data_IF_897715534847
#
_entry.id   IF_897715534847
#
_cell.length_a   1.000
_cell.length_b   1.000
_cell.length_c   1.000
_cell.angle_alpha   90.00
_cell.angle_beta   90.00
_cell.angle_gamma   90.00
#
_symmetry.space_group_name_H-M   'P 1'
#
loop_
_entity.id
_entity.type
_entity.pdbx_description
1 polymer ?
#
# COMPACT_ATOMS: atom_id res chain seq x y z
N UNK A 1 4.81 -10.79 -17.52
CA UNK A 1 5.18 -12.30 -17.28
C UNK A 1 6.30 -12.80 -17.82
N UNK A 2 6.27 -12.81 -19.66
CA UNK A 2 7.27 -12.89 -20.24
C UNK A 2 8.87 -13.07 -19.67
N UNK A 3 9.27 -11.81 -19.22
CA UNK A 3 10.64 -11.73 -18.69
C UNK A 3 10.88 -12.20 -17.44
N UNK A 4 9.89 -12.69 -16.75
CA UNK A 4 9.68 -13.24 -15.07
C UNK A 4 10.37 -14.49 -15.14
N UNK A 5 9.63 -15.48 -16.15
CA UNK A 5 9.79 -16.86 -16.72
C UNK A 5 11.11 -16.79 -17.48
N UNK A 6 11.83 -16.29 -18.25
CA UNK A 6 13.14 -16.06 -18.45
C UNK A 6 14.32 -15.53 -17.55
N UNK A 7 14.01 -14.72 -16.45
CA UNK A 7 14.91 -15.14 -15.04
C UNK A 7 14.84 -15.65 -14.43
N UNK A 8 13.22 -16.13 -14.17
CA UNK A 8 13.23 -18.04 -13.64
C UNK A 8 13.83 -19.01 -14.23
N UNK A 9 14.60 -18.85 -15.59
CA UNK A 9 15.04 -20.28 -16.04
C UNK A 9 16.24 -20.14 -15.95
N UNK A 10 17.15 -19.06 -15.48
CA UNK A 10 18.44 -18.55 -15.24
C UNK A 10 18.81 -18.33 -13.85
N UNK A 11 18.16 -17.58 -13.00
CA UNK A 11 18.45 -17.52 -11.75
C UNK A 11 18.26 -18.78 -10.87
N UNK A 12 18.70 -18.93 -9.69
CA UNK A 12 18.70 -19.72 -8.44
C UNK A 12 17.55 -19.43 -7.73
N UNK A 13 16.75 -20.70 -7.34
CA UNK A 13 15.32 -20.79 -6.52
C UNK A 13 15.71 -19.24 -5.47
N UNK A 14 16.71 -19.53 -4.50
CA UNK A 14 16.74 -18.55 -3.24
C UNK A 14 16.90 -17.01 -3.93
N UNK A 15 17.37 -16.42 -4.98
CA UNK A 15 17.10 -15.49 -5.80
C UNK A 15 15.79 -14.80 -5.96
N UNK A 16 15.35 -13.80 -4.63
CA UNK A 16 14.03 -13.08 -5.06
C UNK A 16 13.68 -12.13 -6.94
N UNK A 17 12.70 -12.45 -7.08
CA UNK A 17 12.29 -11.97 -8.29
C UNK A 17 11.27 -10.87 -7.70
N UNK A 18 11.67 -9.51 -8.00
CA UNK A 18 9.99 -8.75 -7.72
C UNK A 18 10.19 -7.43 -8.59
N UNK A 19 8.94 -6.87 -9.11
CA UNK A 19 8.78 -6.01 -9.62
C UNK A 19 8.00 -4.54 -9.28
N UNK A 20 8.02 -3.24 -9.96
CA UNK A 20 7.36 -1.88 -9.98
C UNK A 20 5.90 -1.81 -10.85
N UNK A 21 5.19 -2.71 -9.64
CA UNK A 21 3.36 -2.52 -10.03
C UNK A 21 2.13 -2.54 -9.28
N UNK A 22 1.26 -2.30 -9.39
CA UNK A 22 -0.05 -2.65 -9.09
C UNK A 22 -0.09 -1.08 -8.24
N UNK A 23 -0.14 0.48 -9.11
CA UNK A 23 -0.44 1.68 -8.39
C UNK A 23 -1.71 2.02 -8.06
N UNK A 24 -2.73 1.18 -7.78
CA UNK A 24 -4.54 1.62 -7.94
C UNK A 24 -4.76 2.73 -6.67
N UNK A 25 -3.72 3.02 -5.92
CA UNK A 25 -4.04 3.53 -4.91
C UNK A 25 -3.35 4.83 -4.49
N UNK A 26 -2.73 5.13 -5.88
CA UNK A 26 -1.77 6.16 -6.34
C UNK A 26 -2.06 7.04 -7.72
N UNK A 27 -2.02 5.81 -8.75
CA UNK A 27 -2.29 6.83 -10.01
C UNK A 27 -3.65 7.13 -10.23
N UNK A 28 -4.15 8.41 -10.61
CA UNK A 28 -5.33 8.93 -11.04
C UNK A 28 -5.15 10.02 -12.23
N UNK A 29 -5.97 11.01 -12.51
CA UNK A 29 -5.75 12.00 -13.25
C UNK A 29 -4.65 11.52 -14.75
N UNK A 30 -5.34 10.58 -15.77
CA UNK A 30 -4.39 10.19 -17.08
C UNK A 30 -3.48 9.06 -16.78
N UNK A 31 -3.69 8.83 -15.86
CA UNK A 31 -2.67 7.44 -15.37
C UNK A 31 -2.79 6.74 -14.57
N UNK A 32 -4.11 6.63 -13.94
CA UNK A 32 -5.37 5.51 -13.51
C UNK A 32 -5.09 4.36 -14.46
N UNK A 33 -5.65 4.74 -15.46
CA UNK A 33 -6.11 3.45 -16.67
C UNK A 33 -5.25 3.49 -17.63
N UNK A 34 -4.81 4.40 -18.08
CA UNK A 34 -3.44 4.08 -19.36
C UNK A 34 -2.10 4.11 -18.99
N UNK A 35 -1.59 4.21 -17.39
CA UNK A 35 -0.23 3.76 -17.02
C UNK A 35 -0.21 1.74 -16.79
N UNK A 36 -1.49 1.41 -16.67
CA UNK A 36 -1.57 -0.22 -17.21
C UNK A 36 -1.21 -0.84 -16.12
N UNK A 37 -1.43 -0.70 -14.51
CA UNK A 37 -0.97 -1.04 -13.34
C UNK A 37 -2.43 -1.80 -13.03
N UNK A 38 -3.59 -1.75 -13.81
CA UNK A 38 -4.68 -2.66 -13.32
C UNK A 38 -4.80 -4.08 -13.11
N UNK A 39 -3.75 -4.82 -13.57
CA UNK A 39 -4.09 -6.57 -13.61
C UNK A 39 -2.76 -7.03 -12.67
N UNK A 40 -2.60 -6.03 -11.38
CA UNK A 40 -1.47 -6.07 -10.82
C UNK A 40 -1.83 -7.48 -9.47
N UNK A 41 -3.44 -8.02 -9.82
CA UNK A 41 -4.07 -9.38 -9.02
C UNK A 41 -3.22 -10.57 -9.54
N UNK A 42 -3.11 -10.63 -11.30
CA UNK A 42 -2.77 -11.32 -12.57
C UNK A 42 -1.34 -11.46 -11.79
N UNK A 43 -0.78 -10.05 -11.15
CA UNK A 43 1.05 -10.18 -11.30
C UNK A 43 1.22 -11.15 -10.27
N UNK A 44 0.12 -10.47 -9.10
CA UNK A 44 0.84 -11.21 -7.41
C UNK A 44 0.04 -12.31 -7.68
N UNK A 45 -0.55 -13.09 -8.00
CA UNK A 45 -0.96 -14.56 -8.51
C UNK A 45 0.26 -15.08 -9.24
N UNK A 46 0.85 -14.67 -10.38
CA UNK A 46 2.26 -15.63 -10.78
C UNK A 46 3.11 -15.89 -10.15
N UNK A 47 3.36 -17.55 -10.01
CA UNK A 47 4.37 -18.13 -9.17
C UNK A 47 6.02 -17.57 -9.12
N UNK A 48 6.39 -16.78 -10.28
CA UNK A 48 7.51 -16.54 -10.95
C UNK A 48 7.70 -15.50 -10.45
N UNK A 49 7.18 -14.76 -9.50
CA UNK A 49 7.18 -12.96 -9.20
C UNK A 49 7.22 -13.42 -7.29
N UNK A 50 7.97 -12.83 -6.69
CA UNK A 50 7.90 -12.89 -5.17
C UNK A 50 7.79 -12.17 -4.02
N UNK A 51 7.65 -10.32 -4.96
CA UNK A 51 7.33 -9.33 -4.04
C UNK A 51 7.06 -8.34 -5.20
N UNK A 52 6.11 -7.16 -4.78
CA UNK A 52 6.32 -6.12 -5.23
C UNK A 52 7.17 -4.84 -4.75
N UNK A 53 7.13 -4.21 -5.63
CA UNK A 53 8.14 -2.91 -4.93
C UNK A 53 6.78 -1.98 -5.29
N UNK A 54 7.00 -0.80 -4.38
CA UNK A 54 6.38 0.76 -4.78
C UNK A 54 7.37 1.93 -3.84
N UNK A 55 7.32 3.37 -4.15
CA UNK A 55 7.40 4.34 -3.44
C UNK A 55 5.93 4.05 -2.11
N UNK A 56 6.34 4.82 -1.09
CA UNK A 56 5.54 5.08 -0.71
C UNK A 56 4.56 6.38 -0.81
N UNK A 57 3.20 6.19 -0.59
CA UNK A 57 2.40 8.05 -1.03
C UNK A 57 3.18 8.92 -1.81
N UNK A 58 2.76 9.78 -2.62
CA UNK A 58 3.14 10.90 -2.92
C UNK A 58 2.21 11.70 -2.29
N UNK A 59 1.48 11.61 -1.44
CA UNK A 59 0.27 12.40 -1.01
C UNK A 59 0.16 12.00 0.60
N UNK A 60 -0.44 13.12 1.62
CA UNK A 60 -0.34 12.47 2.64
C UNK A 60 0.99 12.18 3.72
N UNK A 61 2.31 12.09 3.19
CA UNK A 61 3.22 12.23 3.95
C UNK A 61 4.26 13.06 4.72
N UNK A 62 3.21 14.51 4.23
CA UNK A 62 4.03 15.42 5.17
C UNK A 62 3.99 15.26 6.30
N UNK A 63 3.97 15.75 7.64
CA UNK A 63 3.88 16.14 8.87
C UNK A 63 2.22 16.16 9.11
N UNK A 64 1.65 15.19 10.08
CA UNK A 64 0.22 15.14 10.39
C UNK A 64 -0.49 14.67 9.46
N UNK A 65 0.24 13.98 8.24
CA UNK A 65 -0.73 12.95 7.33
C UNK A 65 -0.17 11.77 7.86
N UNK A 66 -0.63 10.56 7.35
CA UNK A 66 -0.79 9.63 7.69
C UNK A 66 0.25 8.37 6.85
N UNK A 67 0.91 8.81 5.48
CA UNK A 67 1.55 7.85 4.92
C UNK A 67 0.56 6.77 3.86
N UNK A 68 1.16 5.91 3.37
CA UNK A 68 0.40 4.74 3.10
C UNK A 68 1.71 4.12 2.11
N UNK A 69 0.53 3.14 1.07
CA UNK A 69 1.50 2.35 0.23
C UNK A 69 0.56 2.81 -0.93
N UNK A 70 1.43 2.48 -2.08
CA UNK A 70 0.63 2.15 -3.29
C UNK A 70 -0.04 0.80 -3.92
N UNK A 71 -0.21 -0.18 -3.45
CA UNK A 71 -0.35 -1.08 -3.89
C UNK A 71 -1.43 -1.69 -2.38
N UNK A 72 -2.45 -2.73 -2.87
CA UNK A 72 -3.12 -3.13 -1.93
C UNK A 72 -2.44 -3.95 -1.24
N UNK A 73 -2.13 -3.73 0.15
CA UNK A 73 -1.25 -4.90 0.94
C UNK A 73 -2.23 -5.50 1.21
N UNK A 74 -3.44 -5.74 1.16
CA UNK A 74 -4.08 -6.37 1.88
C UNK A 74 -3.76 -7.66 1.14
N UNK A 75 -4.39 -7.23 -0.48
CA UNK A 75 -4.48 -8.08 -1.70
C UNK A 75 -2.82 -9.03 -2.05
N UNK A 76 -1.98 -8.46 -1.55
CA UNK A 76 -0.17 -8.92 -1.59
C UNK A 76 -0.57 -10.03 -0.35
N UNK A 77 -1.00 -9.84 0.93
CA UNK A 77 -0.79 -10.75 1.99
C UNK A 77 -1.56 -12.00 1.98
N UNK A 78 -2.86 -11.80 1.60
CA UNK A 78 -3.83 -13.21 1.06
C UNK A 78 -2.93 -14.15 -0.17
N UNK A 79 -2.07 -13.66 -0.65
CA UNK A 79 -1.19 -14.41 -2.03
C UNK A 79 -0.18 -14.58 -1.04
N UNK A 80 0.06 -14.47 -0.11
CA UNK A 80 1.48 -14.71 0.71
C UNK A 80 2.83 -13.96 -0.07
N UNK A 81 2.19 -12.83 -0.91
CA UNK A 81 3.71 -12.37 -1.25
C UNK A 81 3.99 -11.02 -0.63
N UNK A 82 5.00 -10.64 -0.71
CA UNK A 82 5.77 -9.26 -0.43
C UNK A 82 5.45 -8.41 -0.45
N UNK A 83 5.80 -7.19 -0.40
CA UNK A 83 5.77 -5.75 -0.37
C UNK A 83 7.38 -5.15 -0.15
N UNK A 84 7.88 -4.89 -1.22
CA UNK A 84 8.74 -3.48 -0.73
C UNK A 84 8.76 -2.14 -0.61
N UNK A 85 8.32 -1.55 0.48
CA UNK A 85 8.01 -0.52 0.94
C UNK A 85 9.26 0.81 0.58
N UNK A 86 9.59 1.62 -0.77
CA UNK A 86 10.52 2.02 -1.55
C UNK A 86 10.33 3.46 -0.08
N UNK A 87 11.23 3.63 0.48
CA UNK A 87 11.00 5.33 1.46
C UNK A 87 11.55 6.18 1.00
N UNK A 88 10.81 6.57 -0.43
CA UNK A 88 11.68 8.22 -0.78
C UNK A 88 11.36 9.51 -0.53
N UNK A 89 10.92 9.69 0.71
CA UNK A 89 9.79 10.23 1.74
C UNK A 89 11.61 11.69 1.87
N UNK A 90 11.22 13.02 1.02
CA UNK A 90 12.17 13.34 1.12
C UNK A 90 12.42 14.74 2.67
N UNK A 91 13.23 13.97 3.26
CA UNK A 91 13.78 14.63 4.77
C UNK A 91 14.23 16.20 4.70
N UNK A 92 14.28 16.66 6.02
CA UNK A 92 15.47 18.01 5.83
C UNK A 92 16.81 18.21 4.80
N UNK A 93 17.21 17.01 4.93
CA UNK A 93 18.57 16.98 4.03
C UNK A 93 18.41 16.88 2.63
N UNK A 94 17.34 16.46 2.27
CA UNK A 94 17.09 15.69 1.40
C UNK A 94 18.04 16.63 -0.07
N UNK A 95 19.03 16.05 -1.21
CA UNK A 95 19.67 16.15 -1.84
C UNK A 95 18.26 16.62 -3.30
N UNK A 96 17.93 18.24 -3.60
CA UNK A 96 16.92 18.38 -5.08
C UNK A 96 17.77 18.55 -6.41
N UNK A 97 19.44 18.75 -6.60
CA UNK A 97 20.01 18.99 -7.21
C UNK A 97 19.85 17.18 -7.47
N UNK A 98 20.17 17.12 -8.99
CA UNK A 98 20.08 16.33 -9.91
C UNK A 98 21.12 16.61 -10.92
N UNK A 99 21.55 17.53 -10.85
CA UNK A 99 23.10 18.21 -11.71
C UNK A 99 22.95 19.93 -11.12
N UNK A 100 23.98 20.40 -11.38
CA UNK A 100 24.70 21.50 -10.77
C UNK A 100 23.47 22.60 -11.94
N UNK A 101 22.72 22.17 -12.61
CA UNK A 101 21.88 23.14 -13.25
C UNK A 101 20.29 22.41 -13.26
N UNK A 102 19.94 21.22 -12.66
CA UNK A 102 18.83 20.91 -12.83
C UNK A 102 18.74 20.73 -11.54
N UNK A 103 17.50 21.33 -10.86
CA UNK A 103 16.97 21.39 -9.17
C UNK A 103 15.60 21.01 -8.90
N UNK A 104 15.14 20.28 -8.50
CA UNK A 104 13.96 18.96 -8.69
C UNK A 104 13.12 19.82 -7.25
N UNK A 105 13.63 21.11 -6.64
CA UNK A 105 12.95 21.44 -5.14
C UNK A 105 11.31 21.62 -5.29
N UNK A 106 11.04 20.44 -4.29
CA UNK A 106 9.56 19.63 -4.02
C UNK A 106 9.13 20.76 -2.76
N UNK A 107 7.49 21.14 -3.00
CA UNK A 107 7.30 21.23 -1.21
C UNK A 107 6.87 20.61 -0.44
N UNK A 108 6.87 19.12 -0.42
CA UNK A 108 6.82 18.01 0.38
C UNK A 108 7.81 17.68 1.47
N UNK A 109 9.16 18.08 1.51
CA UNK A 109 10.21 18.05 2.37
C UNK A 109 9.79 17.74 3.52
N UNK A 110 10.27 17.05 4.58
CA UNK A 110 10.19 17.08 6.16
C UNK A 110 11.00 18.44 6.28
N UNK A 111 10.22 19.54 7.01
CA UNK A 111 10.87 20.81 6.78
C UNK A 111 12.22 21.02 8.38
N UNK A 112 12.37 19.93 8.83
CA UNK A 112 13.65 20.33 9.83
C UNK A 112 13.99 18.29 10.61
N UNK A 113 15.20 18.64 11.02
CA UNK A 113 15.29 17.48 11.65
C UNK A 113 13.93 16.40 12.91
N UNK A 114 13.80 17.10 13.64
CA UNK A 114 12.77 16.77 14.12
C UNK A 114 11.21 16.18 13.91
N UNK A 115 11.42 16.54 12.27
CA UNK A 115 10.24 16.32 11.50
C UNK A 115 10.35 15.04 10.83
N UNK A 116 11.59 15.24 10.22
CA UNK A 116 12.43 13.82 9.81
C UNK A 116 12.75 12.75 10.82
N UNK A 117 12.91 12.86 11.64
CA UNK A 117 12.70 11.49 13.09
C UNK A 117 11.70 11.04 13.41
N UNK A 118 10.50 11.83 13.29
CA UNK A 118 9.21 11.28 13.28
C UNK A 118 8.72 10.88 11.80
N UNK A 119 9.07 11.51 10.80
CA UNK A 119 8.54 10.92 9.65
C UNK A 119 9.10 9.09 9.43
N UNK A 120 10.74 9.27 9.49
CA UNK A 120 11.62 8.00 9.45
C UNK A 120 10.66 6.71 10.89
N UNK A 121 10.45 7.25 12.08
CA UNK A 121 9.60 6.59 12.77
C UNK A 121 8.42 6.11 12.34
N UNK A 122 7.46 6.80 11.87
CA UNK A 122 6.23 6.30 11.23
C UNK A 122 6.60 5.72 10.10
N UNK A 123 7.19 6.00 8.92
CA UNK A 123 7.31 5.13 8.04
C UNK A 123 7.88 3.22 8.63
N UNK A 124 8.55 3.40 9.87
CA UNK A 124 9.55 1.95 9.87
C UNK A 124 8.18 1.58 10.79
N UNK A 125 7.48 2.42 11.89
CA UNK A 125 6.59 1.57 12.19
C UNK A 125 5.48 0.66 11.58
N UNK A 126 4.94 1.48 10.26
CA UNK A 126 4.01 1.14 9.27
C UNK A 126 4.58 0.07 8.41
N UNK A 127 5.94 -0.04 8.09
CA UNK A 127 6.56 -1.70 7.47
C UNK A 127 6.32 -2.68 8.31
N UNK A 128 6.77 -2.45 10.09
CA UNK A 128 6.89 -2.99 10.90
C UNK A 128 5.47 -3.98 11.16
N UNK A 129 4.28 -2.88 11.52
CA UNK A 129 2.74 -3.49 11.81
C UNK A 129 2.12 -3.82 10.33
N UNK A 130 2.65 -3.47 9.03
CA UNK A 130 2.23 -3.77 7.98
C UNK A 130 2.51 -4.86 7.44
N UNK A 131 4.18 -5.22 8.10
CA UNK A 131 4.61 -6.86 7.57
C UNK A 131 5.15 -6.24 6.32
N UNK A 132 5.57 -5.17 5.98
CA UNK A 132 5.88 -4.98 4.62
C UNK A 132 7.32 -4.52 4.84
N UNK A 133 8.27 -5.00 3.86
CA UNK A 133 10.25 -4.52 3.88
C UNK A 133 10.26 -2.77 3.35
N UNK A 134 11.20 -2.49 3.95
CA UNK A 134 11.88 -0.99 3.87
C UNK A 134 12.71 -0.71 2.79
N UNK A 135 12.43 -0.36 2.00
CA UNK A 135 13.85 0.31 1.04
C UNK A 135 14.11 2.01 1.54
N UNK A 136 14.82 2.06 2.48
CA UNK A 136 15.50 3.30 3.05
C UNK A 136 16.28 3.79 1.71
N UNK A 137 16.03 4.69 0.44
CA UNK A 137 16.01 5.13 -0.75
C UNK A 137 17.05 6.34 -0.55
N UNK A 138 18.01 6.15 -0.33
CA UNK A 138 18.68 7.72 -0.93
C UNK A 138 18.82 8.36 -2.35
N UNK A 139 17.91 8.94 -2.57
CA UNK A 139 17.96 9.41 -3.73
C UNK A 139 18.64 10.63 -4.21
N UNK A 140 20.06 10.20 -5.17
CA UNK A 140 20.82 11.16 -5.60
C UNK A 140 21.88 11.56 -4.22
N UNK A 141 21.95 11.24 -2.97
CA UNK A 141 22.21 11.12 -1.91
C UNK A 141 22.13 12.07 -0.84
N UNK A 142 22.30 13.08 0.30
CA UNK A 142 22.06 13.17 1.12
C UNK A 142 20.37 13.43 2.17
N UNK A 143 19.56 12.31 1.24
CA UNK A 143 18.51 12.28 2.17
C UNK A 143 18.46 11.72 3.52
N UNK A 144 19.18 11.26 3.82
CA UNK A 144 19.71 10.91 5.18
C UNK A 144 20.99 11.15 5.97
N UNK A 145 21.11 12.89 6.08
CA UNK A 145 21.80 13.84 6.86
C UNK A 145 21.52 13.59 8.45
N UNK A 146 22.75 13.97 9.23
CA UNK A 146 21.95 14.48 11.24
C UNK A 146 22.31 13.18 11.62
N UNK A 147 22.84 12.97 13.05
CA UNK A 147 23.23 12.12 14.38
C UNK A 147 21.75 11.26 14.30
N UNK A 148 20.72 12.18 14.67
CA UNK A 148 19.64 12.14 14.95
C UNK A 148 19.10 11.05 14.28
N UNK A 149 19.15 11.20 12.94
CA UNK A 149 18.60 10.51 11.90
C UNK A 149 19.50 8.73 11.42
N UNK A 150 20.41 9.19 12.04
CA UNK A 150 21.60 8.46 11.44
C UNK A 150 20.55 7.00 12.65
N UNK A 151 21.20 7.56 14.15
CA UNK A 151 20.80 7.37 15.01
C UNK A 151 19.03 6.25 15.06
N UNK A 152 17.80 7.47 14.26
CA UNK A 152 16.58 6.54 14.06
C UNK A 152 17.03 5.25 13.30
N UNK A 153 17.52 5.72 11.90
CA UNK A 153 17.45 4.52 11.09
C UNK A 153 18.59 3.28 12.08
N UNK A 154 19.21 3.27 12.90
CA UNK A 154 20.06 2.50 13.16
C UNK A 154 18.69 1.62 14.44
N UNK A 155 18.16 2.56 15.28
CA UNK A 155 17.04 1.86 16.18
C UNK A 155 16.19 0.90 14.80
N UNK A 156 15.75 1.55 13.74
CA UNK A 156 14.15 0.79 13.42
C UNK A 156 15.37 -0.51 12.75
N UNK A 157 16.46 -0.54 12.27
CA UNK A 157 16.99 -1.67 11.77
C UNK A 157 17.26 -2.85 12.78
N UNK A 158 17.33 -2.24 14.42
CA UNK A 158 17.47 -3.03 15.61
C UNK A 158 16.03 -3.96 15.13
N UNK A 159 15.08 -2.66 15.42
CA UNK A 159 13.74 -3.39 15.55
C UNK A 159 12.60 -3.94 14.80
N UNK A 160 13.73 -3.95 13.56
CA UNK A 160 13.21 -5.14 12.20
C UNK A 160 14.09 -5.80 12.12
N UNK A 161 15.12 -6.55 12.92
CA UNK A 161 15.93 -7.29 13.21
C UNK A 161 15.36 -8.44 14.42
N UNK A 162 14.63 -8.06 15.41
CA UNK A 162 14.17 -8.52 16.61
C UNK A 162 12.59 -8.81 15.80
N UNK A 163 11.84 -7.95 15.37
CA UNK A 163 10.25 -8.20 15.12
C UNK A 163 10.07 -8.72 13.78
N UNK A 164 10.67 -8.32 12.48
CA UNK A 164 10.99 -8.46 11.28
C UNK A 164 10.46 -10.02 11.51
N UNK A 165 9.45 -10.38 10.10
CA UNK A 165 9.74 -11.95 9.74
C UNK A 165 8.85 -13.06 11.02
N UNK A 166 8.57 -12.20 12.12
CA UNK A 166 7.67 -13.12 13.11
C UNK A 166 6.09 -13.22 12.57
N UNK A 167 5.55 -14.29 12.91
CA UNK A 167 4.00 -14.80 12.52
C UNK A 167 3.34 -13.65 12.86
N UNK A 168 2.56 -12.39 12.56
CA UNK A 168 1.56 -11.64 12.80
C UNK A 168 0.16 -11.80 11.95
N UNK A 169 -0.69 -12.06 13.05
CA UNK A 169 -2.23 -11.33 12.40
C UNK A 169 -2.51 -9.85 12.24
N UNK A 170 -2.84 -9.28 10.80
CA UNK A 170 -3.10 -8.10 10.96
C UNK A 170 -4.60 -7.65 11.86
N UNK A 171 -4.48 -7.08 12.61
CA UNK A 171 -5.51 -6.45 13.24
C UNK A 171 -6.43 -5.18 13.10
N UNK A 172 -6.54 -5.32 11.78
CA UNK A 172 -7.20 -4.09 11.45
C UNK A 172 -9.32 -4.86 11.00
N UNK A 173 -9.74 -4.17 12.11
CA UNK A 173 -11.25 -3.98 11.53
C UNK A 173 -11.85 -3.17 10.69
N UNK A 174 -11.35 -2.48 9.80
CA UNK A 174 -12.13 -1.76 8.80
C UNK A 174 -10.81 -2.34 7.59
N UNK A 175 -11.62 -2.29 6.35
CA UNK A 175 -11.28 -2.95 5.21
C UNK A 175 -11.78 -1.81 3.93
N UNK A 176 -11.01 -1.51 3.07
CA UNK A 176 -10.86 -0.52 2.09
C UNK A 176 -11.18 -1.63 0.75
N UNK A 177 -11.99 -1.83 0.07
CA UNK A 177 -12.21 -2.56 -1.13
C UNK A 177 -11.76 -1.97 -2.72
N UNK A 178 -11.03 -2.11 -2.95
CA UNK A 178 -10.91 -1.43 -4.78
C UNK A 178 -11.17 -1.91 -5.35
N UNK A 179 -11.51 -1.83 -6.51
CA UNK A 179 -12.11 -3.44 -7.90
C UNK A 179 -11.26 -2.75 -9.29
N UNK A 180 -10.16 -3.00 -9.81
CA UNK A 180 -9.38 -2.98 -10.75
C UNK A 180 -10.10 -3.32 -12.00
N UNK A 181 -11.17 -3.87 -11.89
CA UNK A 181 -11.91 -4.52 -13.03
C UNK A 181 -12.58 -3.39 -13.29
N UNK A 182 -13.89 -2.64 -12.24
CA UNK A 182 -14.30 -1.42 -12.66
C UNK A 182 -13.61 -0.47 -13.03
N UNK A 183 -12.34 -0.37 -12.34
CA UNK A 183 -11.53 0.70 -12.78
C UNK A 183 -11.17 1.18 -14.47
N UNK A 184 -11.16 -0.11 -14.66
CA UNK A 184 -11.32 0.02 -16.36
C UNK A 184 -12.01 0.84 -16.98
N UNK A 185 -13.34 1.28 -16.49
CA UNK A 185 -14.76 1.81 -17.14
C UNK A 185 -14.40 3.46 -16.40
N UNK A 186 -13.57 3.77 -15.68
CA UNK A 186 -13.66 5.20 -14.92
C UNK A 186 -13.30 5.94 -16.14
N UNK A 187 -13.13 7.08 -16.63
CA UNK A 187 -13.23 8.44 -16.98
C UNK A 187 -11.58 8.70 -15.91
N UNK A 188 -10.55 8.61 -16.33
CA UNK A 188 -9.31 9.33 -15.79
C UNK A 188 -9.39 10.00 -16.00
N UNK A 189 -9.85 10.99 -16.56
CA UNK A 189 -9.85 12.32 -16.96
C UNK A 189 -10.69 12.91 -16.13
N UNK A 190 -11.71 12.56 -15.30
CA UNK A 190 -12.67 13.34 -14.45
C UNK A 190 -11.79 13.53 -13.28
N UNK A 191 -12.25 14.84 -13.08
CA UNK A 191 -11.47 15.11 -11.52
C UNK A 191 -11.46 14.86 -10.21
N UNK A 192 -12.48 13.87 -10.31
CA UNK A 192 -12.98 13.13 -8.99
C UNK A 192 -12.71 11.81 -8.58
N UNK A 193 -12.20 11.52 -9.91
CA UNK A 193 -10.89 9.92 -9.47
C UNK A 193 -9.86 10.10 -8.62
N UNK A 194 -9.80 11.16 -8.49
CA UNK A 194 -8.38 11.67 -7.31
C UNK A 194 -8.92 10.99 -6.14
N UNK A 195 -10.14 11.50 -5.66
CA UNK A 195 -10.82 11.07 -4.82
C UNK A 195 -11.20 10.11 -4.11
N UNK A 196 -11.22 8.95 -5.01
CA UNK A 196 -11.95 7.49 -5.93
C UNK A 196 -11.09 6.81 -4.35
N UNK A 197 -9.92 6.42 -4.95
CA UNK A 197 -9.03 5.01 -4.29
C UNK A 197 -7.83 6.17 -3.41
N UNK A 198 -7.33 6.37 -3.71
CA UNK A 198 -6.14 7.58 -3.26
C UNK A 198 -6.80 8.38 -2.27
N UNK A 199 -8.10 9.54 -2.55
CA UNK A 199 -8.49 10.61 -1.87
C UNK A 199 -9.21 9.32 -0.61
N UNK A 200 -9.71 8.54 -0.54
CA UNK A 200 -10.18 7.71 0.33
C UNK A 200 -9.22 7.10 1.28
N UNK A 201 -8.59 6.30 0.61
CA UNK A 201 -7.06 6.03 1.58
C UNK A 201 -6.68 7.08 2.22
N UNK A 202 -6.35 8.18 2.15
CA UNK A 202 -5.77 9.11 2.62
C UNK A 202 -7.02 9.78 3.67
N UNK A 203 -8.09 9.43 3.14
CA UNK A 203 -9.41 10.17 4.54
C UNK A 203 -9.29 8.76 5.64
N UNK A 204 -9.07 7.78 5.52
CA UNK A 204 -9.18 6.71 6.57
C UNK A 204 -7.71 6.57 6.91
N UNK A 205 -6.42 6.78 7.10
CA UNK A 205 -5.54 7.94 7.89
C UNK A 205 -6.01 8.19 9.30
N UNK A 206 -7.34 8.86 9.22
CA UNK A 206 -7.79 9.81 9.86
C UNK A 206 -8.78 9.21 10.85
N UNK A 207 -9.31 7.91 9.68
CA UNK A 207 -10.54 7.50 11.01
C UNK A 207 -10.35 6.97 12.53
N UNK A 208 -8.64 6.95 12.78
CA UNK A 208 -8.24 6.31 14.47
C UNK A 208 -8.37 5.36 14.66
N UNK A 209 -8.82 4.58 13.56
CA UNK A 209 -8.77 2.57 13.49
C UNK A 209 -7.90 1.99 12.36
N UNK A 210 -7.15 1.14 12.50
CA UNK A 210 -6.52 0.40 11.76
C UNK A 210 -7.31 -0.14 10.25
N UNK A 211 -6.75 0.11 9.36
CA UNK A 211 -7.68 -0.49 8.25
C UNK A 211 -6.20 -1.39 7.10
N UNK A 212 -7.31 -1.55 5.91
CA UNK A 212 -6.04 -2.70 5.15
C UNK A 212 -7.14 -2.76 3.68
N UNK A 213 -6.41 -2.95 2.89
CA UNK A 213 -6.57 -2.47 1.51
C UNK A 213 -6.84 -3.91 0.56
N UNK A 214 -7.94 -4.35 0.02
CA UNK A 214 -7.80 -5.55 -0.69
C UNK A 214 -8.40 -5.13 -2.43
N UNK A 215 -8.48 -6.15 -3.01
CA UNK A 215 -9.27 -5.59 -4.44
C UNK A 215 -10.95 -6.84 -4.11
N UNK A 216 -11.33 -6.53 -4.93
CA UNK A 216 -12.70 -6.65 -4.32
C UNK A 216 -12.22 -8.52 -5.13
N UNK A 217 -12.31 -8.94 -5.83
CA UNK A 217 -11.64 -10.75 -6.12
C UNK A 217 -10.97 -11.44 -4.84
N UNK A 218 -10.84 -10.24 -3.41
CA UNK A 218 -9.82 -11.05 -2.66
C UNK A 218 -10.88 -11.20 -1.73
N UNK A 219 -11.98 -10.47 -1.47
CA UNK A 219 -12.93 -10.95 -0.24
C UNK A 219 -12.70 -12.40 0.16
N UNK A 220 -13.01 -13.60 -0.88
CA UNK A 220 -13.49 -15.12 -0.25
C UNK A 220 -11.69 -15.55 -0.01
N UNK A 221 -10.97 -15.10 -0.31
CA UNK A 221 -9.10 -15.12 -0.06
C UNK A 221 -9.29 -14.72 1.11
N UNK A 222 -9.77 -14.23 1.93
CA UNK A 222 -9.45 -13.56 3.57
C UNK A 222 -10.78 -14.38 3.98
N UNK A 223 -9.85 -15.42 4.93
CA UNK A 223 -10.63 -16.62 5.66
C UNK A 223 -11.38 -15.97 6.95
N UNK A 224 -11.02 -15.12 7.08
CA UNK A 224 -11.61 -14.23 8.35
C UNK A 224 -12.60 -12.76 7.91
N UNK A 225 -12.96 -12.60 6.80
CA UNK A 225 -13.38 -11.16 6.39
C UNK A 225 -14.71 -11.06 7.43
N UNK A 226 -14.93 -11.38 8.62
CA UNK A 226 -15.86 -11.57 8.99
C UNK A 226 -15.50 -10.55 10.59
N UNK A 227 -14.06 -10.42 10.27
CA UNK A 227 -13.42 -9.37 11.19
C UNK A 227 -13.53 -7.52 11.35
N UNK A 228 -14.23 -7.81 10.15
CA UNK A 228 -14.25 -6.16 9.34
C UNK A 228 -15.44 -5.64 9.45
N UNK A 229 -15.46 -4.57 10.29
CA UNK A 229 -16.42 -3.74 11.29
C UNK A 229 -16.92 -2.83 10.20
N UNK A 230 -15.75 -2.38 9.31
CA UNK A 230 -16.54 -1.71 8.06
C UNK A 230 -15.32 -1.72 7.17
N UNK A 231 -16.38 -1.36 5.93
CA UNK A 231 -16.20 -2.37 4.92
C UNK A 231 -16.24 -1.45 3.52
N UNK A 232 -15.37 -0.40 2.95
CA UNK A 232 -15.18 1.04 2.08
C UNK A 232 -14.93 0.29 1.17
N UNK A 233 -16.00 0.69 0.03
CA UNK A 233 -16.04 -0.17 -1.06
C UNK A 233 -15.53 1.09 -2.46
N UNK A 234 -14.73 1.69 -2.64
CA UNK A 234 -14.15 2.59 -3.35
C UNK A 234 -14.08 2.86 -4.54
N UNK A 235 -14.43 1.69 -5.36
CA UNK A 235 -14.86 1.51 -7.13
C UNK A 235 -15.69 0.34 -7.83
N UNK A 236 -16.32 0.02 -6.59
CA UNK A 236 -17.07 -1.30 -7.31
C UNK A 236 -18.18 -0.61 -8.13
N UNK A 237 -18.09 -0.03 -9.00
CA UNK A 237 -19.01 0.57 -10.11
C UNK A 237 -19.60 -0.41 -11.27
N UNK A 238 -19.01 -1.76 -11.23
CA UNK A 238 -19.01 -2.79 -11.89
C UNK A 238 -19.59 -3.87 -11.46
N UNK A 239 -21.04 -4.09 -11.42
CA UNK A 239 -21.14 -5.56 -10.05
C UNK A 239 -22.19 -6.75 -10.89
N UNK A 240 -21.47 -7.50 -11.52
CA UNK A 240 -21.95 -8.59 -11.90
C UNK A 240 -22.28 -9.47 -11.12
N UNK A 241 -23.13 -10.15 -11.20
CA UNK A 241 -24.09 -11.38 -10.77
C UNK A 241 -23.29 -12.09 -9.72
N UNK A 242 -21.99 -12.27 -10.37
CA UNK A 242 -20.78 -12.89 -9.39
C UNK A 242 -20.09 -12.45 -8.51
N UNK A 243 -20.06 -10.78 -8.87
CA UNK A 243 -19.60 -9.77 -7.06
C UNK A 243 -20.76 -9.75 -6.64
N UNK A 244 -22.06 -9.50 -7.08
CA UNK A 244 -23.23 -9.30 -6.51
C UNK A 244 -23.51 -11.27 -5.23
N UNK A 245 -23.26 -12.44 -5.79
CA UNK A 245 -23.23 -13.32 -4.89
C UNK A 245 -22.27 -13.18 -3.90
N UNK A 246 -21.00 -12.62 -4.23
CA UNK A 246 -19.88 -12.93 -3.18
C UNK A 246 -20.01 -11.58 -2.31
N UNK A 247 -20.87 -10.43 -2.57
CA UNK A 247 -20.84 -9.68 -1.43
C UNK A 247 -22.04 -10.41 -0.30
N UNK A 248 -22.96 -11.03 -1.09
CA UNK A 248 -24.19 -11.29 -0.46
C UNK A 248 -23.77 -12.82 0.86
N UNK A 249 -22.98 -13.73 0.34
CA UNK A 249 -21.88 -14.29 0.99
C UNK A 249 -21.15 -13.85 1.83
N UNK A 250 -20.48 -12.85 1.84
CA UNK A 250 -19.16 -13.06 3.00
C UNK A 250 -19.06 -11.26 3.10
N UNK A 251 -19.81 -10.55 3.02
CA UNK A 251 -20.38 -8.92 3.21
C UNK A 251 -21.89 -8.88 3.64
N UNK A 252 -22.66 -8.86 3.16
CA UNK A 252 -23.78 -9.00 3.43
C UNK A 252 -24.83 -9.99 4.41
N UNK A 253 -23.45 -11.19 4.48
CA UNK A 253 -24.51 -12.57 5.33
C UNK A 253 -25.01 -12.09 6.38
N UNK A 254 -26.48 -12.11 6.63
CA UNK A 254 -27.10 -11.90 7.93
C UNK A 254 -26.77 -13.45 9.02
N UNK A 255 -25.28 -12.87 9.93
CA UNK A 255 -24.92 -13.55 11.02
C UNK A 255 -25.94 -14.02 12.10
N UNK A 256 -26.54 -15.06 12.26
CA UNK A 256 -27.06 -14.92 13.68
C UNK A 256 -26.22 -14.89 14.81
N UNK A 257 -26.97 -13.38 15.33
CA UNK A 257 -25.76 -12.95 16.93
C UNK A 257 -26.26 -11.64 16.70
N UNK A 258 -26.45 -10.94 15.44
CA UNK A 258 -26.70 -9.48 15.34
C UNK A 258 -27.48 -8.98 15.98
N UNK A 259 -28.92 -9.16 16.55
CA UNK A 259 -29.74 -8.71 16.96
C UNK A 259 -29.78 -7.88 17.91
N UNK A 260 -30.06 -6.26 18.32
CA UNK A 260 -29.83 -5.62 19.60
C UNK A 260 -32.06 -6.04 19.71
N UNK A 261 -32.64 -7.18 19.88
CA UNK A 261 -33.77 -7.01 20.04
C UNK A 261 -34.54 -8.36 20.53
N UNK A 262 -33.76 -8.96 22.00
CA UNK A 262 -35.24 -9.18 22.50
C UNK A 262 -35.69 -8.17 23.05
N UNK A 263 -37.20 -8.33 23.45
CA UNK A 263 -38.26 -9.26 23.21
C UNK A 263 -39.37 -8.54 23.32
N UNK A 264 -40.79 -8.79 23.17
CA UNK A 264 -41.57 -8.17 22.31
C UNK A 264 -42.22 -6.91 22.68
#
# INVERSE_FOLDING_TARGET
>A
MYFARIIRSVVRRPVEVGCFYGYILEKTARTLVSCGHLEYEKVLDAPEIDFLIAPGTYQDREMGGGSGFLIPNGTAAVRGKRLLHECDQRTHTYNSYLSPHINLRLKSAWPNEKASVAGLKREAALGLIKRTHLWWFDMWGDYYQGEKVMQTLARARELWSQHGGQPARDASQTAMIVDPESTYYVNQDDPRVRDMNLGTRNRLNRLGAPFEVFSFQDIPRCQDFDRFRLVVFTSAFVLTPEKIALLREHVLAVRPGNHPGGTP
#
